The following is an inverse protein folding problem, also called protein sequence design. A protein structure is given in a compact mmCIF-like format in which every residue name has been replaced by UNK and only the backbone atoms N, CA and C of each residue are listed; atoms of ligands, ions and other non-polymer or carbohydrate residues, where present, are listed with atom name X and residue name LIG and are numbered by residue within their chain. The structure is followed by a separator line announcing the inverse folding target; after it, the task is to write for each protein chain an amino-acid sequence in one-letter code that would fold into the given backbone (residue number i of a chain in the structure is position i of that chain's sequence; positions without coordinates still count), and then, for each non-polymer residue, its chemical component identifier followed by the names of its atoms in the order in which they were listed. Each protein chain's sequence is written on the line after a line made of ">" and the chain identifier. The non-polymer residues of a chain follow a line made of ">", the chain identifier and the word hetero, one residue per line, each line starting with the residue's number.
data_IF_582413151633
#
_entry.id   IF_582413151633
#
_cell.length_a   1.000
_cell.length_b   1.000
_cell.length_c   1.000
_cell.angle_alpha   90.00
_cell.angle_beta   90.00
_cell.angle_gamma   90.00
#
_symmetry.space_group_name_H-M   'P 1'
#
loop_
_entity.id
_entity.type
_entity.pdbx_description
1 polymer ?
#
# COMPACT_ATOMS: atom_id res chain seq x y z
N UNK A 1 8.75 20.23 -5.12
CA UNK A 1 7.73 20.40 -4.39
C UNK A 1 6.73 18.91 -4.69
N UNK A 2 6.10 18.39 -3.90
CA UNK A 2 5.56 17.36 -4.02
C UNK A 2 3.90 17.91 -4.91
N UNK A 3 3.53 17.05 -5.88
CA UNK A 3 2.40 17.45 -6.40
C UNK A 3 0.95 17.32 -5.51
N UNK A 4 -0.15 18.02 -5.29
CA UNK A 4 -1.10 17.68 -5.02
C UNK A 4 -2.29 16.70 -5.35
N UNK A 5 -1.57 16.57 -6.79
CA UNK A 5 -3.01 15.51 -7.07
C UNK A 5 -1.71 14.26 -7.66
N UNK A 6 -1.82 13.29 -8.27
CA UNK A 6 -1.42 11.89 -8.94
C UNK A 6 -0.84 13.00 -10.50
N UNK A 7 -0.16 12.18 -11.06
CA UNK A 7 0.67 12.47 -12.12
C UNK A 7 0.44 11.07 -13.24
N UNK A 8 -0.35 10.31 -12.87
CA UNK A 8 -0.48 8.95 -13.65
C UNK A 8 -1.83 8.73 -13.26
N UNK A 9 -2.16 7.42 -14.20
CA UNK A 9 -3.49 6.63 -13.45
C UNK A 9 -3.41 5.98 -12.07
N UNK A 10 -3.98 6.38 -11.17
CA UNK A 10 -4.52 5.58 -10.18
C UNK A 10 -5.30 4.39 -10.35
N UNK A 11 -4.76 3.38 -9.59
CA UNK A 11 -5.20 2.08 -10.26
C UNK A 11 -6.08 1.31 -9.08
N UNK A 12 -5.77 1.86 -7.70
CA UNK A 12 -6.37 1.62 -6.75
C UNK A 12 -6.59 2.37 -5.47
N UNK A 13 -7.88 2.48 -4.83
CA UNK A 13 -8.15 3.16 -3.58
C UNK A 13 -9.13 2.87 -2.55
N UNK A 14 -8.91 3.18 -1.59
CA UNK A 14 -9.59 2.16 -0.16
C UNK A 14 -10.19 3.20 0.71
N UNK A 15 -11.10 3.57 1.00
CA UNK A 15 -11.54 4.64 2.35
C UNK A 15 -11.30 3.86 3.57
N UNK A 16 -10.64 4.87 4.62
CA UNK A 16 -10.53 4.36 5.58
C UNK A 16 -11.73 3.99 6.81
N UNK A 17 -11.93 2.82 7.47
CA UNK A 17 -13.08 2.62 8.19
C UNK A 17 -14.19 3.44 9.35
N UNK A 18 -15.07 3.24 9.46
CA UNK A 18 -15.87 4.18 10.23
C UNK A 18 -16.47 5.09 9.79
N UNK A 19 -16.24 6.19 9.84
CA UNK A 19 -16.76 7.59 9.46
C UNK A 19 -16.09 8.61 8.01
N UNK A 20 -15.06 6.93 7.15
CA UNK A 20 -14.20 7.07 6.45
C UNK A 20 -12.96 8.71 5.79
N UNK A 21 -12.60 9.16 6.96
CA UNK A 21 -12.19 10.35 7.20
C UNK A 21 -10.64 10.78 6.16
N UNK A 22 -10.11 9.15 5.57
CA UNK A 22 -8.76 9.46 4.86
C UNK A 22 -9.46 8.38 3.74
N UNK A 23 -8.19 9.20 2.47
CA UNK A 23 -8.73 7.78 1.83
C UNK A 23 -7.08 7.69 1.10
N UNK A 24 -6.68 6.45 0.79
CA UNK A 24 -5.72 6.02 0.95
C UNK A 24 -5.71 5.68 -1.05
N UNK A 25 -4.64 6.20 -1.68
CA UNK A 25 -4.77 5.98 -3.36
C UNK A 25 -3.61 5.23 -4.11
N UNK A 26 -3.45 4.38 -5.08
CA UNK A 26 -1.78 3.82 -5.83
C UNK A 26 -1.85 4.21 -6.98
N UNK A 27 -0.70 4.74 -7.76
CA UNK A 27 -0.51 5.15 -8.57
C UNK A 27 0.43 4.59 -9.97
N UNK A 28 0.00 4.99 -10.78
CA UNK A 28 1.51 4.88 -11.80
C UNK A 28 2.36 5.69 -11.76
N UNK A 29 2.07 6.88 -10.88
CA UNK A 29 3.35 8.15 -11.00
C UNK A 29 3.86 7.46 -9.67
N UNK A 30 4.26 6.15 -9.43
CA UNK A 30 5.21 5.45 -8.78
C UNK A 30 5.01 6.33 -6.72
N UNK A 31 3.84 6.74 -6.66
CA UNK A 31 3.84 6.85 -5.16
C UNK A 31 2.12 6.62 -4.94
N UNK A 32 1.90 6.10 -3.37
CA UNK A 32 1.23 6.03 -2.63
C UNK A 32 0.80 7.10 -2.15
N UNK A 33 -0.49 7.76 -1.44
CA UNK A 33 -0.92 9.34 -0.99
C UNK A 33 -2.26 8.63 -0.08
N UNK A 34 -2.36 9.56 1.04
CA UNK A 34 -3.32 9.70 2.03
C UNK A 34 -3.65 11.00 1.99
N UNK A 35 -4.90 10.99 1.91
CA UNK A 35 -6.51 12.01 1.64
C UNK A 35 -6.99 12.42 2.37
N UNK A 36 -7.28 13.50 3.08
CA UNK A 36 -8.20 14.05 3.82
C UNK A 36 -9.60 13.74 3.08
N UNK A 37 -10.53 13.49 3.41
CA UNK A 37 -11.62 13.09 2.72
C UNK A 37 -12.70 14.22 2.41
N UNK A 38 -12.62 15.15 3.44
CA UNK A 38 -13.52 15.66 3.67
C UNK A 38 -12.77 17.52 2.71
N UNK A 39 -11.59 17.79 3.12
CA UNK A 39 -10.92 18.81 2.24
C UNK A 39 -10.28 18.14 1.06
N UNK A 40 -10.61 17.00 0.51
CA UNK A 40 -9.51 16.76 -0.69
C UNK A 40 -8.09 16.68 -0.23
N UNK A 41 -7.02 17.05 0.78
CA UNK A 41 -6.42 17.71 0.41
C UNK A 41 -5.04 16.48 0.94
N UNK A 42 -4.05 16.08 0.10
CA UNK A 42 -2.88 15.33 -0.02
C UNK A 42 -2.57 15.60 1.80
N UNK A 43 -2.22 14.39 2.68
CA UNK A 43 -2.12 14.41 4.19
C UNK A 43 -0.24 14.07 3.59
N UNK A 44 -0.69 12.80 3.11
CA UNK A 44 0.95 12.47 3.24
C UNK A 44 1.07 11.49 1.29
N UNK A 45 2.26 11.10 0.80
CA UNK A 45 2.86 10.97 -0.23
C UNK A 45 3.77 10.54 0.14
N UNK A 46 4.10 8.68 0.00
CA UNK A 46 4.95 7.79 0.01
C UNK A 46 5.41 7.45 -1.21
N UNK A 47 6.78 7.58 -2.07
CA UNK A 47 7.07 7.08 -3.04
C UNK A 47 7.87 5.90 -2.98
N UNK A 48 7.97 5.35 -4.21
CA UNK A 48 7.80 3.97 -4.30
C UNK A 48 8.76 3.98 -5.78
N UNK A 49 9.54 2.71 -5.96
CA UNK A 49 10.54 2.24 -7.27
C UNK A 49 9.85 1.84 -8.70
N UNK A 50 8.44 1.71 -8.37
CA UNK A 50 7.38 1.50 -9.55
C UNK A 50 6.38 1.74 -9.37
N UNK A 51 4.97 2.00 -10.20
CA UNK A 51 3.87 1.76 -10.20
C UNK A 51 2.99 1.28 -9.18
N UNK A 52 2.41 1.76 -7.95
CA UNK A 52 1.98 1.29 -6.91
C UNK A 52 0.38 1.03 -7.70
N UNK A 53 0.36 -0.28 -7.62
CA UNK A 53 -1.00 -1.16 -7.83
C UNK A 53 -2.24 -1.46 -7.45
N UNK A 54 -1.70 -1.30 -6.04
CA UNK A 54 -2.73 -2.09 -4.83
C UNK A 54 -2.20 -1.75 -4.09
N UNK A 55 -3.37 -1.34 -2.70
CA UNK A 55 -3.31 -0.39 -2.01
C UNK A 55 -4.57 -0.88 -0.96
N UNK A 56 -3.88 -1.28 0.71
CA UNK A 56 -4.65 -1.23 1.63
C UNK A 56 -4.96 -1.01 2.87
N UNK A 57 -6.04 -0.56 4.01
CA UNK A 57 -5.89 -0.06 5.37
C UNK A 57 -6.15 -1.24 5.68
N UNK A 58 -5.12 -1.03 7.01
CA UNK A 58 -5.59 -2.01 8.35
C UNK A 58 -6.76 -2.10 8.96
N UNK A 59 -7.49 -2.66 9.97
CA UNK A 59 -8.93 -2.26 10.62
C UNK A 59 -8.64 -1.07 11.32
N UNK A 60 -7.77 -0.95 12.02
CA UNK A 60 -8.18 0.31 13.52
C UNK A 60 -7.26 1.45 12.14
N UNK A 61 -6.93 1.83 10.83
CA UNK A 61 -6.66 2.99 10.27
C UNK A 61 -5.48 3.41 10.63
N UNK A 62 -4.86 2.64 10.94
CA UNK A 62 -3.61 3.50 11.81
C UNK A 62 -2.18 2.58 10.63
N UNK A 63 -2.20 2.18 9.68
CA UNK A 63 -1.18 0.99 8.91
C UNK A 63 -1.56 1.11 7.35
N UNK A 64 -0.75 1.39 6.67
CA UNK A 64 -1.01 1.19 4.69
C UNK A 64 -0.14 0.01 4.23
N UNK A 65 -0.73 -0.77 4.06
CA UNK A 65 0.12 -1.98 2.82
C UNK A 65 -0.35 -1.49 1.67
N UNK A 66 1.04 -1.57 0.94
CA UNK A 66 0.82 -1.18 -0.38
C UNK A 66 1.67 -2.19 -1.75
N UNK A 67 1.59 -2.29 -2.66
CA UNK A 67 2.43 -3.64 -3.43
C UNK A 67 2.05 -2.99 -5.29
N UNK A 68 2.97 -3.51 -5.85
CA UNK A 68 2.80 -3.27 -7.17
C UNK A 68 3.83 -4.05 -8.35
N UNK A 69 4.26 -2.91 -9.32
CA UNK A 69 5.10 -3.86 -9.74
C UNK A 69 6.74 -4.00 -9.54
N UNK A 70 6.65 -3.12 -8.33
CA UNK A 70 8.07 -3.47 -7.28
C UNK A 70 8.16 -4.73 -6.95
N UNK A 71 7.29 -5.22 -6.77
CA UNK A 71 7.16 -6.75 -6.79
C UNK A 71 7.40 -7.33 -5.20
N UNK A 72 7.31 -5.96 -4.42
CA UNK A 72 7.81 -5.93 -2.78
C UNK A 72 6.57 -5.11 -2.22
N UNK A 73 5.96 -6.31 -0.84
CA UNK A 73 5.25 -5.07 -0.42
C UNK A 73 5.73 -4.24 0.88
N UNK A 74 5.30 -3.20 0.81
CA UNK A 74 6.03 -2.23 1.80
C UNK A 74 4.40 -1.57 2.69
N UNK A 75 5.37 -1.54 4.21
CA UNK A 75 3.80 -1.36 5.23
C UNK A 75 4.87 0.00 5.79
N UNK A 76 3.41 1.24 5.92
CA UNK A 76 3.83 2.45 6.61
C UNK A 76 2.98 2.67 7.62
N UNK A 77 3.71 2.85 8.79
CA UNK A 77 2.80 3.91 9.55
C UNK A 77 2.25 4.79 9.94
N UNK A 78 1.00 5.03 9.76
CA UNK A 78 0.68 6.66 9.53
C UNK A 78 0.66 7.47 10.72
N UNK A 79 1.17 6.89 12.11
CA UNK A 79 1.96 7.76 13.10
C UNK A 79 3.03 7.97 13.27
N UNK A 80 4.11 7.61 11.87
CA UNK A 80 5.25 8.20 11.76
C UNK A 80 5.10 8.25 10.39
N UNK A 81 4.77 9.05 9.49
CA UNK A 81 4.57 9.03 7.90
C UNK A 81 5.96 9.28 7.19
N UNK A 82 6.98 9.97 7.85
CA UNK A 82 8.07 10.16 7.55
C UNK A 82 8.92 8.84 7.78
N UNK A 83 8.97 7.98 8.67
CA UNK A 83 9.77 7.02 8.83
C UNK A 83 9.82 5.87 7.29
N UNK A 84 11.20 4.94 7.25
CA UNK A 84 10.98 4.25 6.79
C UNK A 84 10.23 3.14 6.35
N UNK A 85 9.48 2.71 5.02
CA UNK A 85 9.05 1.79 5.07
C UNK A 85 9.04 0.51 5.28
N UNK A 86 8.17 -0.09 5.93
CA UNK A 86 8.64 -1.83 6.70
C UNK A 86 8.91 -2.90 5.29
N UNK A 87 9.80 -3.16 4.98
CA UNK A 87 9.59 -4.27 3.99
C UNK A 87 9.03 -5.65 4.37
N UNK A 88 7.71 -5.73 3.93
CA UNK A 88 7.16 -7.44 4.90
C UNK A 88 7.51 -8.67 3.72
N UNK A 89 9.07 -8.40 3.25
CA UNK A 89 9.35 -9.42 2.43
C UNK A 89 11.11 -9.58 1.89
N UNK A 90 12.22 -8.70 2.92
CA UNK A 90 13.20 -8.63 3.25
C UNK A 90 13.59 -9.74 4.74
N UNK A 91 14.33 -10.64 4.19
CA UNK A 91 14.87 -11.94 5.31
C UNK A 91 14.78 -13.37 4.99
N UNK A 92 15.15 -14.26 5.47
CA UNK A 92 15.21 -15.75 5.08
C UNK A 92 13.87 -15.60 4.50
N UNK A 93 12.84 -15.62 4.80
CA UNK A 93 11.60 -15.63 4.10
C UNK A 93 11.33 -15.41 2.50
N UNK A 94 11.97 -14.41 2.11
CA UNK A 94 12.43 -14.60 0.68
C UNK A 94 12.84 -15.53 -0.34
N UNK A 95 13.99 -16.21 0.55
CA UNK A 95 14.76 -17.43 0.64
C UNK A 95 13.57 -18.92 0.18
N UNK A 96 12.56 -18.50 1.48
CA UNK A 96 11.44 -19.90 1.24
C UNK A 96 10.56 -19.48 0.27
N UNK A 97 10.85 -18.49 -0.95
CA UNK A 97 9.85 -18.22 -1.98
C UNK A 97 8.06 -17.86 -1.52
N UNK A 98 8.14 -16.87 -0.44
CA UNK A 98 6.91 -16.03 0.23
C UNK A 98 7.41 -14.67 -0.26
N UNK A 99 7.77 -14.29 -1.14
CA UNK A 99 8.11 -13.44 -2.06
C UNK A 99 7.46 -13.58 -3.55
N UNK A 100 6.27 -12.53 -3.76
CA UNK A 100 6.30 -12.85 -5.44
C UNK A 100 7.10 -12.14 -6.16
N UNK A 101 7.38 -13.22 -6.81
CA UNK A 101 8.30 -13.31 -8.31
C UNK A 101 7.76 -12.72 -9.64
N UNK A 102 6.19 -12.23 -9.28
CA UNK A 102 5.55 -11.56 -10.12
C UNK A 102 4.93 -10.08 -9.44
N UNK A 103 3.87 -9.34 -10.48
CA UNK A 103 3.59 -7.87 -10.15
C UNK A 103 2.92 -8.16 -9.10
N UNK A 104 2.57 -7.73 -8.13
CA UNK A 104 1.19 -7.66 -6.98
C UNK A 104 0.30 -7.46 -7.45
N UNK A 105 -0.60 -7.55 -7.79
CA UNK A 105 -2.13 -6.42 -8.31
C UNK A 105 -3.53 -6.74 -7.26
N UNK A 106 -3.24 -7.41 -6.30
CA UNK A 106 -3.94 -7.36 -5.12
C UNK A 106 -3.38 -7.28 -3.65
N UNK A 107 -4.01 -6.58 -3.00
CA UNK A 107 -3.14 -7.02 -1.31
C UNK A 107 -4.66 -6.76 -0.40
N UNK A 108 -4.94 -7.68 0.11
CA UNK A 108 -5.78 -7.48 1.62
C UNK A 108 -5.30 -7.72 2.73
N UNK A 109 -5.81 -6.61 3.58
CA UNK A 109 -5.80 -6.95 4.89
C UNK A 109 -6.55 -7.37 5.37
N UNK A 110 -6.42 -8.63 6.65
CA UNK A 110 -7.74 -9.40 7.34
C UNK A 110 -7.89 -8.18 8.38
N UNK A 111 -9.39 -8.37 8.46
CA UNK A 111 -10.15 -7.74 9.24
C UNK A 111 -10.07 -7.95 11.10
N UNK A 112 -10.25 -9.36 10.91
CA UNK A 112 -9.76 -10.15 12.00
C UNK A 112 -8.83 -10.50 12.72
N UNK A 113 -7.87 -10.51 11.57
CA UNK A 113 -6.40 -10.47 12.30
C UNK A 113 -5.63 -9.89 11.31
N UNK A 114 -4.90 -9.08 12.38
CA UNK A 114 -4.00 -7.63 12.50
C UNK A 114 -2.59 -8.25 11.56
N UNK A 115 -2.11 -9.51 11.61
CA UNK A 115 -0.95 -9.69 11.36
C UNK A 115 -1.29 -10.00 9.68
N UNK A 116 -2.39 -10.82 9.17
CA UNK A 116 -2.94 -11.71 7.97
C UNK A 116 -2.70 -10.69 6.73
N UNK A 117 -1.88 -10.40 6.13
CA UNK A 117 -1.92 -9.75 4.46
C UNK A 117 -1.46 -11.13 4.03
N UNK A 118 -3.28 -11.07 2.80
CA UNK A 118 -3.01 -11.37 1.53
C UNK A 118 -2.49 -11.05 0.31
N UNK A 119 -1.85 -11.65 -0.60
CA UNK A 119 -1.36 -11.03 -1.99
C UNK A 119 -1.63 -11.23 -2.93
N UNK A 120 -1.91 -11.19 -3.60
CA UNK A 120 -2.48 -11.96 -5.51
C UNK A 120 -1.26 -11.52 -6.36
N UNK A 121 -0.42 -12.47 -7.18
CA UNK A 121 0.30 -11.78 -7.61
C UNK A 121 0.63 -12.40 -9.11
N UNK A 122 1.19 -12.06 -10.29
CA UNK A 122 1.36 -12.71 -11.97
C UNK A 122 1.73 -14.08 -11.58
N UNK A 123 2.97 -14.26 -10.67
CA UNK A 123 3.62 -15.73 -10.11
C UNK A 123 2.51 -16.75 -9.81
N UNK A 124 0.89 -16.77 -9.88
CA UNK A 124 0.18 -17.50 -9.70
C UNK A 124 0.51 -17.89 -8.51
N UNK A 125 0.28 -17.41 -7.31
CA UNK A 125 0.04 -18.27 -5.93
C UNK A 125 -0.26 -16.91 -5.13
N UNK A 126 -1.26 -17.26 -4.51
CA UNK A 126 -1.79 -16.50 -3.08
C UNK A 126 -1.10 -16.66 -1.63
N UNK A 127 -0.21 -15.40 -0.99
CA UNK A 127 0.18 -15.41 -0.13
C UNK A 127 0.04 -14.56 0.89
#
# INVERSE_FOLDING_TARGET
>A
MATPWHKGAVWSARLSGGEASYAVTGSADFSAKVWDTFSGQCLHTFAHNHIVRAVAINAQGTSILTGGHEKKLRLFDLSRPDAEARMLVDGPLAEKGLAHDGNIRSVVWSREDENLVVSLGEDKVVR
#
